data_IF_938144138303
#
_entry.id   IF_938144138303
#
_cell.length_a   1.000
_cell.length_b   1.000
_cell.length_c   1.000
_cell.angle_alpha   90.00
_cell.angle_beta   90.00
_cell.angle_gamma   90.00
#
_symmetry.space_group_name_H-M   'P 1'
#
loop_
_entity.id
_entity.type
_entity.pdbx_description
1 polymer ?
#
# COMPACT_ATOMS: atom_id res chain seq x y z
N UNK A 1 26.19 16.88 22.61
CA UNK A 1 25.61 15.41 22.20
C UNK A 1 26.76 14.96 21.43
N UNK A 2 27.51 14.04 21.85
CA UNK A 2 29.02 13.62 21.18
C UNK A 2 29.05 12.85 20.08
N UNK A 3 29.95 12.81 18.97
CA UNK A 3 30.07 12.03 18.13
C UNK A 3 28.88 10.47 17.98
N UNK A 4 29.35 9.66 19.25
CA UNK A 4 28.81 8.37 19.46
C UNK A 4 27.35 8.57 19.61
N UNK A 5 26.73 9.12 20.62
CA UNK A 5 25.29 9.13 20.89
C UNK A 5 24.84 9.45 19.43
N UNK A 6 25.01 9.91 18.50
CA UNK A 6 24.61 10.14 17.04
C UNK A 6 24.49 8.95 16.00
N UNK A 7 25.70 8.21 16.56
CA UNK A 7 26.15 7.38 15.92
C UNK A 7 24.63 5.72 16.25
N UNK A 8 24.73 5.52 17.48
CA UNK A 8 23.69 4.61 18.27
C UNK A 8 22.45 5.12 17.89
N UNK A 9 21.52 6.10 17.49
CA UNK A 9 20.21 6.86 17.32
C UNK A 9 20.14 6.42 15.62
N UNK A 10 20.78 6.53 14.87
CA UNK A 10 20.80 5.55 13.42
C UNK A 10 20.86 4.51 13.15
N UNK A 11 21.39 3.65 14.04
CA UNK A 11 21.53 2.42 14.05
C UNK A 11 20.06 1.98 14.70
N UNK A 12 19.44 2.63 15.66
CA UNK A 12 18.36 1.64 16.46
C UNK A 12 17.13 2.24 15.24
N UNK A 13 17.27 3.68 14.46
CA UNK A 13 16.14 3.92 13.60
C UNK A 13 16.13 2.81 12.08
N UNK A 14 17.08 2.41 12.26
CA UNK A 14 17.22 1.14 10.54
C UNK A 14 16.86 0.15 11.02
N UNK A 15 16.83 -0.37 12.41
CA UNK A 15 16.76 -1.55 13.02
C UNK A 15 14.89 -1.19 12.79
N UNK A 16 14.37 -0.64 13.85
CA UNK A 16 12.90 -0.14 13.20
C UNK A 16 12.00 0.03 12.42
N UNK A 17 12.98 0.15 11.06
CA UNK A 17 12.53 0.32 10.14
C UNK A 17 12.41 -1.15 9.22
N UNK A 18 13.80 -1.51 9.71
CA UNK A 18 13.78 -3.17 9.29
C UNK A 18 12.80 -4.15 9.48
N UNK A 19 12.49 -4.06 10.87
CA UNK A 19 11.36 -4.59 11.88
C UNK A 19 10.21 -4.45 11.37
N UNK A 20 9.66 -2.97 11.22
CA UNK A 20 8.56 -2.45 10.85
C UNK A 20 8.09 -3.38 9.17
N UNK A 21 8.83 -3.40 8.60
CA UNK A 21 8.41 -4.20 7.26
C UNK A 21 8.63 -5.40 7.28
N UNK A 22 9.39 -6.06 8.19
CA UNK A 22 8.71 -7.62 8.27
C UNK A 22 7.35 -7.90 8.99
N UNK A 23 7.56 -7.10 10.09
CA UNK A 23 6.05 -7.11 10.47
C UNK A 23 4.99 -6.47 9.15
N UNK A 24 5.13 -5.70 8.83
CA UNK A 24 4.02 -5.47 7.58
C UNK A 24 3.73 -6.40 6.77
N UNK A 25 4.92 -7.29 6.45
CA UNK A 25 4.58 -8.61 5.33
C UNK A 25 4.21 -9.77 6.20
N UNK A 26 4.52 -9.94 7.34
CA UNK A 26 4.54 -11.35 7.94
C UNK A 26 3.85 -11.23 9.30
N UNK A 27 3.60 -10.57 9.68
CA UNK A 27 2.68 -10.37 10.88
C UNK A 27 1.18 -10.64 10.84
N UNK A 28 0.25 -11.76 11.41
CA UNK A 28 -0.89 -12.60 10.99
C UNK A 28 -1.86 -12.02 11.05
N UNK A 29 -2.46 -11.89 10.57
CA UNK A 29 -4.19 -11.47 11.11
C UNK A 29 -5.09 -12.60 11.59
N UNK A 30 -5.29 -13.85 11.43
CA UNK A 30 -5.75 -14.64 11.62
C UNK A 30 -5.39 -16.01 12.54
N UNK A 31 -5.93 -16.76 13.01
CA UNK A 31 -5.54 -18.12 13.82
C UNK A 31 -6.32 -19.32 12.92
N UNK A 32 -5.97 -20.30 12.58
CA UNK A 32 -6.51 -21.51 11.59
C UNK A 32 -7.58 -20.89 10.68
N UNK A 33 -7.44 -19.98 10.13
CA UNK A 33 -8.30 -19.28 8.97
C UNK A 33 -9.28 -18.46 9.93
N UNK A 34 -9.54 -18.32 11.02
CA UNK A 34 -10.51 -17.39 11.70
C UNK A 34 -9.77 -16.14 12.68
N UNK A 35 -10.29 -15.13 12.09
CA UNK A 35 -10.09 -13.48 12.18
C UNK A 35 -10.20 -13.26 13.71
N UNK A 36 -8.73 -12.75 14.13
CA UNK A 36 -8.13 -12.78 15.53
C UNK A 36 -8.13 -11.32 16.19
N UNK A 37 -9.42 -11.23 16.94
CA UNK A 37 -9.51 -10.13 17.01
C UNK A 37 -8.18 -8.82 18.00
N UNK A 38 -7.35 -10.25 18.74
CA UNK A 38 -6.32 -9.90 19.70
C UNK A 38 -5.39 -9.63 19.09
N UNK A 39 -5.15 -10.59 17.80
CA UNK A 39 -3.96 -10.13 16.69
C UNK A 39 -3.92 -8.58 15.69
N UNK A 40 -5.12 -8.31 15.82
CA UNK A 40 -5.54 -7.02 15.20
C UNK A 40 -5.29 -5.74 15.74
N UNK A 41 -5.83 -5.93 17.25
CA UNK A 41 -5.60 -4.96 18.39
C UNK A 41 -3.58 -5.52 18.63
N UNK A 42 -3.12 -6.21 18.38
CA UNK A 42 -1.73 -6.30 18.79
C UNK A 42 -1.02 -5.82 17.31
N UNK A 43 -1.30 -5.77 16.45
CA UNK A 43 -0.97 -5.04 15.00
C UNK A 43 -0.82 -3.63 15.29
N UNK A 44 -2.24 -3.50 15.75
CA UNK A 44 -2.68 -1.71 15.85
C UNK A 44 -1.66 -1.24 16.76
N UNK A 45 -1.68 -1.40 18.17
CA UNK A 45 -0.70 -1.15 19.33
C UNK A 45 0.89 -1.31 18.65
N UNK A 46 1.66 -2.33 18.15
CA UNK A 46 2.53 -2.56 17.47
C UNK A 46 3.17 -1.43 16.50
N UNK A 47 2.14 -0.85 15.77
CA UNK A 47 2.38 0.20 14.42
C UNK A 47 2.29 1.30 15.36
N UNK A 48 1.78 1.60 16.38
CA UNK A 48 1.72 3.05 17.49
C UNK A 48 2.93 2.61 17.89
N UNK A 49 3.60 1.82 18.29
CA UNK A 49 4.92 1.76 19.36
C UNK A 49 5.98 2.21 18.50
N UNK A 50 5.72 1.27 16.92
CA UNK A 50 6.96 1.66 16.02
C UNK A 50 6.77 2.95 15.46
N UNK A 51 5.76 3.78 15.57
CA UNK A 51 5.75 5.23 15.18
C UNK A 51 6.38 5.86 16.75
N UNK A 52 5.91 5.69 17.39
CA UNK A 52 6.31 6.02 19.07
C UNK A 52 8.19 6.00 19.39
N UNK A 53 8.44 4.82 19.28
CA UNK A 53 9.53 4.45 18.94
C UNK A 53 10.76 5.28 18.19
N UNK A 54 10.40 5.70 16.70
CA UNK A 54 11.22 6.55 15.87
C UNK A 54 10.98 7.66 16.40
N UNK A 55 10.03 8.45 16.76
CA UNK A 55 10.17 9.87 17.35
C UNK A 55 10.80 10.26 18.46
N UNK A 56 10.79 9.12 19.69
CA UNK A 56 11.71 9.19 20.53
C UNK A 56 12.83 9.15 20.59
N UNK A 57 13.49 8.53 19.25
CA UNK A 57 14.93 8.52 19.20
C UNK A 57 15.78 9.88 18.73
N UNK A 58 14.98 10.86 18.35
CA UNK A 58 14.81 12.68 19.10
C UNK A 58 15.71 13.06 17.49
N UNK A 59 15.40 12.11 16.41
CA UNK A 59 15.99 12.86 15.36
C UNK A 59 15.31 12.12 14.36
N UNK A 60 14.30 11.48 14.48
CA UNK A 60 12.89 11.18 13.18
C UNK A 60 11.96 11.84 13.48
N UNK A 61 11.95 13.01 14.07
CA UNK A 61 10.60 14.35 14.06
C UNK A 61 10.63 14.75 12.92
N UNK A 62 9.32 14.91 12.42
CA UNK A 62 9.39 15.74 10.92
C UNK A 62 9.15 17.18 11.72
N UNK A 63 8.46 18.12 10.42
CA UNK A 63 8.41 19.59 11.14
C UNK A 63 7.85 19.85 12.61
N UNK A 64 7.42 20.85 13.26
CA UNK A 64 6.88 21.06 14.27
C UNK A 64 5.48 22.01 13.15
N UNK A 65 5.03 22.01 12.37
CA UNK A 65 4.00 21.96 11.53
C UNK A 65 3.14 20.87 11.27
N UNK A 66 4.11 20.01 10.83
CA UNK A 66 3.34 18.37 10.32
C UNK A 66 3.02 18.15 11.58
N UNK A 67 4.04 17.93 13.11
CA UNK A 67 3.29 17.41 14.21
C UNK A 67 1.81 18.74 14.38
N UNK A 68 2.26 19.77 14.56
CA UNK A 68 0.41 20.19 14.80
C UNK A 68 -0.76 19.68 13.66
N UNK A 69 -0.40 19.81 12.66
CA UNK A 69 -1.40 19.22 11.47
C UNK A 69 -1.46 17.78 11.55
N UNK A 70 -1.07 17.25 12.42
CA UNK A 70 -1.10 15.56 12.97
C UNK A 70 -2.18 15.90 14.13
N UNK A 71 -1.40 16.54 15.29
CA UNK A 71 -2.08 17.28 16.59
C UNK A 71 -3.94 17.55 16.36
N UNK A 72 -3.92 18.49 15.01
CA UNK A 72 -5.45 18.63 14.36
C UNK A 72 -6.32 17.85 14.07
N UNK A 73 -5.79 17.28 13.28
CA UNK A 73 -6.67 15.94 13.25
C UNK A 73 -6.84 14.98 14.09
N UNK A 74 -6.28 15.16 15.51
CA UNK A 74 -6.69 14.21 16.25
C UNK A 74 -7.58 14.70 17.08
N UNK A 75 -7.65 16.42 17.17
CA UNK A 75 -8.76 16.57 17.75
C UNK A 75 -9.52 17.44 17.10
N UNK A 76 -9.33 17.26 16.12
CA UNK A 76 -10.68 17.60 14.75
C UNK A 76 -11.23 16.26 15.03
N UNK A 77 -10.89 14.73 14.87
CA UNK A 77 -11.82 13.97 14.97
C UNK A 77 -13.03 13.59 16.65
N UNK A 78 -11.82 14.25 17.58
CA UNK A 78 -11.98 14.34 19.05
C UNK A 78 -13.28 15.44 19.43
N UNK A 79 -13.76 16.12 18.53
CA UNK A 79 -14.37 17.17 18.62
C UNK A 79 -15.25 16.65 17.98
N UNK A 80 -15.65 16.02 16.72
CA UNK A 80 -17.06 15.31 15.87
C UNK A 80 -17.39 14.59 16.72
N UNK A 81 -16.67 13.61 17.61
CA UNK A 81 -17.01 12.61 18.34
C UNK A 81 -17.89 13.13 19.48
N UNK A 82 -17.51 13.94 19.87
CA UNK A 82 -18.33 14.70 20.89
C UNK A 82 -19.44 15.26 20.46
N UNK A 83 -19.84 15.64 19.19
CA UNK A 83 -20.75 16.36 18.97
C UNK A 83 -21.64 15.56 18.28
N UNK A 84 -21.38 14.24 18.60
CA UNK A 84 -22.41 13.10 17.67
C UNK A 84 -22.35 11.65 18.65
N UNK A 85 -23.14 12.15 19.95
CA UNK A 85 -23.41 11.78 21.09
C UNK A 85 -24.16 10.56 21.21
N UNK A 86 -25.04 9.96 20.09
CA UNK A 86 -25.58 9.01 19.49
C UNK A 86 -25.40 7.92 18.86
N UNK A 87 -23.74 7.64 19.27
CA UNK A 87 -23.31 7.15 17.91
C UNK A 87 -22.10 6.03 19.37
N UNK A 88 -22.00 4.56 18.90
CA UNK A 88 -20.82 3.60 19.32
C UNK A 88 -19.82 3.89 19.13
N UNK A 89 -18.68 4.74 20.46
CA UNK A 89 -17.17 4.76 20.22
C UNK A 89 -16.13 3.57 19.55
N UNK A 90 -15.46 3.90 18.55
CA UNK A 90 -14.76 2.65 17.85
C UNK A 90 -13.30 2.79 18.47
N UNK A 91 -12.52 2.44 19.65
CA UNK A 91 -11.54 2.65 19.76
C UNK A 91 -10.70 2.68 19.41
N UNK A 92 -10.67 0.78 18.32
CA UNK A 92 -9.52 0.29 17.43
C UNK A 92 -9.30 1.69 16.31
N UNK A 93 -9.84 2.38 15.88
CA UNK A 93 -10.27 3.76 15.26
C UNK A 93 -9.09 4.68 15.61
N UNK A 94 -9.40 5.05 16.83
CA UNK A 94 -8.74 6.16 17.79
C UNK A 94 -6.85 5.94 17.65
N UNK A 95 -6.60 4.17 18.30
CA UNK A 95 -5.58 3.99 18.14
C UNK A 95 -4.99 3.96 16.59
N UNK A 96 -5.79 3.91 15.47
CA UNK A 96 -5.15 3.95 14.04
C UNK A 96 -4.98 4.92 13.66
N UNK A 97 -5.95 6.11 13.75
CA UNK A 97 -5.46 7.38 13.38
C UNK A 97 -4.45 8.24 14.55
N UNK A 98 -3.98 7.77 15.69
CA UNK A 98 -2.96 7.99 16.37
C UNK A 98 -1.91 7.41 15.54
N UNK A 99 -1.29 6.20 15.55
CA UNK A 99 -0.45 5.54 14.97
C UNK A 99 -0.43 5.66 13.30
N UNK A 100 -1.34 6.42 12.73
CA UNK A 100 -1.32 7.37 11.53
C UNK A 100 -0.90 8.47 11.91
N UNK A 101 -1.41 9.70 12.20
CA UNK A 101 -1.00 10.85 13.20
C UNK A 101 0.70 10.62 13.13
N UNK A 102 1.37 10.03 14.00
CA UNK A 102 2.32 9.37 14.32
C UNK A 102 3.51 9.32 13.21
N UNK A 103 3.23 8.55 12.26
CA UNK A 103 3.76 7.99 10.96
C UNK A 103 3.72 9.40 10.43
N UNK A 104 2.81 10.04 10.00
CA UNK A 104 3.03 11.14 9.36
C UNK A 104 3.99 12.55 10.18
N UNK A 105 4.23 12.54 11.59
CA UNK A 105 5.06 13.26 12.28
C UNK A 105 6.53 12.64 11.84
N UNK A 106 6.57 11.50 11.27
CA UNK A 106 8.14 10.50 11.83
C UNK A 106 8.55 11.58 10.14
N UNK A 107 9.77 11.41 10.85
CA UNK A 107 11.07 12.26 9.87
C UNK A 107 12.40 10.52 9.61
N UNK A 108 12.25 9.82 8.55
CA UNK A 108 13.17 8.95 7.92
C UNK A 108 14.44 9.39 6.88
N UNK A 109 14.35 10.17 6.55
CA UNK A 109 15.26 10.89 5.52
C UNK A 109 16.73 10.71 6.10
N UNK A 110 16.96 10.93 6.92
CA UNK A 110 18.18 10.74 7.68
C UNK A 110 18.69 9.71 8.29
N UNK A 111 17.86 8.17 8.09
CA UNK A 111 18.27 7.19 8.00
C UNK A 111 18.13 6.37 6.53
N UNK A 112 20.27 5.80 6.74
CA UNK A 112 20.48 5.60 5.55
C UNK A 112 21.26 3.75 5.88
N UNK A 113 20.42 3.37 5.66
CA UNK A 113 21.41 1.56 5.77
C UNK A 113 21.73 1.32 4.26
N UNK A 114 22.26 0.88 3.45
CA UNK A 114 22.36 0.59 1.97
C UNK A 114 22.05 -0.56 1.98
N UNK A 115 22.90 -1.65 2.41
CA UNK A 115 23.24 -2.73 2.49
C UNK A 115 21.54 -3.70 3.04
N UNK A 116 21.94 -2.77 4.08
CA UNK A 116 20.66 -4.10 5.31
C UNK A 116 19.36 -3.56 4.46
N UNK A 117 18.98 -2.13 3.42
CA UNK A 117 17.86 -2.06 2.88
C UNK A 117 18.10 -2.83 1.67
N UNK A 118 18.47 -2.94 0.86
CA UNK A 118 19.37 -4.02 0.05
C UNK A 118 18.93 -5.31 0.26
N UNK A 119 19.31 -5.91 1.27
CA UNK A 119 19.13 -7.48 1.87
C UNK A 119 17.59 -7.50 1.77
N UNK A 120 17.37 -6.49 2.45
CA UNK A 120 15.48 -6.58 2.90
C UNK A 120 14.75 -6.50 1.47
N UNK A 121 14.90 -6.06 0.82
CA UNK A 121 14.32 -6.05 -0.67
C UNK A 121 14.57 -7.64 -1.04
N UNK A 122 15.71 -7.63 -0.95
CA UNK A 122 15.85 -9.52 -1.84
C UNK A 122 15.08 -10.24 -1.20
N UNK A 123 15.13 -10.67 -0.04
CA UNK A 123 14.16 -11.27 1.11
C UNK A 123 12.62 -10.88 0.54
N UNK A 124 12.34 -9.78 0.76
CA UNK A 124 10.71 -9.16 -0.02
C UNK A 124 10.58 -10.02 -1.17
N UNK A 125 11.42 -9.98 -1.89
CA UNK A 125 11.52 -10.33 -3.78
C UNK A 125 11.35 -12.03 -3.42
N UNK A 126 12.61 -12.78 -2.88
CA UNK A 126 12.17 -13.72 -2.38
C UNK A 126 11.11 -14.67 -1.88
N UNK A 127 10.33 -13.92 -0.78
CA UNK A 127 9.14 -14.09 -0.15
C UNK A 127 8.39 -14.14 -1.19
N UNK A 128 7.89 -13.03 -2.00
CA UNK A 128 6.65 -12.73 -2.66
C UNK A 128 6.54 -13.82 -4.12
N UNK A 129 8.05 -14.18 -4.58
CA UNK A 129 7.95 -14.84 -5.85
C UNK A 129 7.49 -16.41 -5.35
N UNK A 130 8.56 -16.82 -3.96
CA UNK A 130 8.20 -17.82 -3.31
C UNK A 130 6.88 -18.13 -3.05
N UNK A 131 5.85 -17.50 -2.15
CA UNK A 131 4.77 -18.04 -1.66
C UNK A 131 3.56 -17.56 -3.03
N UNK A 132 4.12 -16.41 -3.83
CA UNK A 132 3.09 -15.94 -4.90
C UNK A 132 3.31 -17.03 -6.02
N UNK A 133 4.53 -17.95 -6.56
CA UNK A 133 4.50 -18.61 -7.57
C UNK A 133 3.61 -19.67 -7.21
N UNK A 134 4.44 -20.10 -5.80
CA UNK A 134 3.60 -21.22 -5.64
C UNK A 134 1.86 -21.45 -5.05
N UNK A 135 1.31 -19.83 -4.65
CA UNK A 135 0.15 -19.96 -5.05
C UNK A 135 -0.63 -19.85 -6.44
N UNK A 136 0.26 -19.77 -7.09
CA UNK A 136 -0.43 -19.46 -8.85
C UNK A 136 -0.32 -20.91 -9.44
N UNK A 137 0.84 -21.80 -8.71
CA UNK A 137 0.51 -23.50 -8.95
C UNK A 137 -0.24 -23.94 -8.12
N UNK A 138 -1.21 -23.60 -7.54
CA UNK A 138 -1.68 -24.50 -6.43
C UNK A 138 -1.22 -25.19 -5.33
N UNK A 139 -0.35 -24.61 -4.82
CA UNK A 139 0.79 -25.69 -4.17
C UNK A 139 0.28 -25.52 -3.04
N UNK A 140 -0.12 -26.73 -2.62
CA UNK A 140 -0.99 -27.22 -0.77
C UNK A 140 -0.30 -25.96 0.31
N UNK A 141 1.10 -26.61 0.34
CA UNK A 141 1.66 -25.76 1.91
C UNK A 141 1.18 -24.59 1.93
N UNK A 142 1.18 -23.40 0.16
CA UNK A 142 1.16 -22.42 0.11
C UNK A 142 0.06 -21.82 0.93
N UNK A 143 -0.97 -22.46 0.08
CA UNK A 143 -2.40 -22.59 0.44
C UNK A 143 -2.65 -22.18 2.01
N UNK A 144 -2.58 -23.77 2.31
CA UNK A 144 -2.49 -23.71 3.83
C UNK A 144 -1.98 -23.10 4.46
N UNK A 145 -0.62 -22.36 4.30
CA UNK A 145 0.06 -21.27 5.01
C UNK A 145 -0.86 -19.95 5.53
N UNK A 146 -1.48 -19.83 4.15
CA UNK A 146 -2.38 -17.98 3.60
C UNK A 146 -3.46 -18.15 4.66
N UNK A 147 -4.53 -19.05 4.25
CA UNK A 147 -5.69 -19.77 5.16
C UNK A 147 -5.47 -19.59 6.63
N UNK A 148 -4.37 -20.29 7.14
CA UNK A 148 -4.27 -20.56 8.87
C UNK A 148 -3.92 -19.38 9.04
N UNK A 149 -3.06 -18.60 8.55
CA UNK A 149 -2.48 -17.25 9.19
C UNK A 149 -3.09 -15.66 8.86
N UNK A 150 -3.19 -15.60 7.80
CA UNK A 150 -3.73 -14.30 6.99
C UNK A 150 -5.38 -14.18 6.65
N UNK A 151 -6.15 -13.65 6.66
CA UNK A 151 -7.76 -13.33 6.44
C UNK A 151 -8.23 -11.81 6.60
N UNK A 152 -8.70 -11.20 5.83
CA UNK A 152 -9.36 -9.95 5.97
C UNK A 152 -10.78 -9.53 6.31
N UNK A 153 -11.57 -8.86 6.77
CA UNK A 153 -12.62 -8.32 7.29
C UNK A 153 -13.99 -9.43 7.37
N UNK A 154 -14.04 -10.50 6.52
CA UNK A 154 -14.66 -11.84 6.81
C UNK A 154 -14.32 -13.10 6.48
N UNK A 155 -14.65 -14.18 7.02
CA UNK A 155 -14.06 -15.53 7.49
C UNK A 155 -13.11 -16.15 5.52
N UNK A 156 -14.70 -16.20 4.74
CA UNK A 156 -14.65 -16.74 3.67
C UNK A 156 -13.89 -16.01 2.82
N UNK A 157 -13.09 -14.60 2.48
CA UNK A 157 -12.67 -13.88 1.67
C UNK A 157 -11.38 -14.71 0.96
N UNK A 158 -10.99 -14.96 1.92
CA UNK A 158 -9.18 -15.86 1.47
C UNK A 158 -9.94 -17.44 0.29
N UNK A 159 -11.20 -18.07 0.60
CA UNK A 159 -11.42 -19.16 0.39
C UNK A 159 -11.93 -18.52 -1.26
N UNK A 160 -12.54 -17.63 -1.27
CA UNK A 160 -13.27 -16.71 -2.57
C UNK A 160 -11.93 -16.59 -3.78
N UNK A 161 -10.68 -16.15 -3.01
CA UNK A 161 -9.46 -15.33 -3.42
C UNK A 161 -8.74 -16.96 -4.26
N UNK A 162 -8.81 -17.72 -3.05
CA UNK A 162 -7.88 -18.82 -3.67
C UNK A 162 -8.56 -20.13 -4.12
N UNK A 163 -9.30 -20.49 -3.68
CA UNK A 163 -9.59 -21.68 -4.45
C UNK A 163 -10.54 -21.39 -5.87
N UNK A 164 -11.62 -20.52 -5.36
CA UNK A 164 -12.37 -20.06 -6.71
C UNK A 164 -12.01 -19.53 -7.81
N UNK A 165 -10.58 -18.61 -7.45
CA UNK A 165 -9.90 -17.52 -8.35
C UNK A 165 -8.44 -17.72 -8.89
N UNK A 166 -7.94 -18.51 -7.91
CA UNK A 166 -6.85 -18.89 -8.02
C UNK A 166 -5.82 -17.62 -8.09
N UNK A 167 -6.64 -16.98 -6.97
CA UNK A 167 -6.05 -15.31 -6.98
C UNK A 167 -4.14 -15.25 -5.98
N UNK A 168 -2.94 -15.00 -6.17
CA UNK A 168 -1.71 -15.19 -5.66
C UNK A 168 -1.82 -14.00 -4.72
N UNK A 169 -2.49 -13.90 -3.97
CA UNK A 169 -3.22 -12.78 -2.86
C UNK A 169 -1.70 -12.77 -1.98
N UNK A 170 -0.74 -13.78 -1.61
CA UNK A 170 0.45 -13.08 -0.41
C UNK A 170 -0.32 -13.35 0.81
N UNK A 171 0.10 -12.01 1.98
CA UNK A 171 -0.22 -11.77 3.25
C UNK A 171 -1.06 -10.64 3.31
N UNK A 172 -1.68 -10.47 2.27
CA UNK A 172 -2.80 -9.14 2.09
C UNK A 172 -4.09 -9.61 2.06
N UNK A 173 -4.50 -10.76 2.15
CA UNK A 173 -5.87 -11.22 2.06
C UNK A 173 -6.31 -10.73 0.80
N UNK A 174 -6.62 -10.01 0.29
CA UNK A 174 -7.78 -9.34 -0.66
C UNK A 174 -6.70 -8.86 -1.99
N UNK A 175 -7.07 -9.02 -3.09
CA UNK A 175 -6.20 -9.00 -5.09
C UNK A 175 -6.38 -7.23 -4.45
N UNK A 176 -7.05 -6.22 -4.22
CA UNK A 176 -6.92 -5.02 -4.71
C UNK A 176 -5.32 -4.73 -3.43
N UNK A 177 -5.37 -4.90 -2.14
CA UNK A 177 -4.27 -4.63 -1.88
C UNK A 177 -3.41 -5.62 -1.80
N UNK A 178 -3.11 -6.85 -2.52
CA UNK A 178 -1.96 -7.73 -2.87
C UNK A 178 -1.25 -7.08 -4.08
N UNK A 179 -2.58 -6.24 -5.30
CA UNK A 179 -2.16 -5.47 -6.47
C UNK A 179 -1.23 -4.57 -6.43
N UNK A 180 -1.75 -3.48 -5.33
CA UNK A 180 -1.26 -2.49 -4.55
C UNK A 180 0.74 -2.79 -4.03
N UNK A 181 0.17 -3.78 -3.31
CA UNK A 181 1.62 -4.11 -2.89
C UNK A 181 2.96 -4.89 -4.19
N UNK A 182 2.07 -5.50 -5.05
CA UNK A 182 3.32 -5.91 -5.82
C UNK A 182 2.86 -4.43 -7.16
N UNK A 183 2.45 -3.81 -7.04
CA UNK A 183 2.69 -2.35 -7.69
C UNK A 183 4.23 -1.50 -6.81
N UNK A 184 4.14 -1.95 -5.57
CA UNK A 184 5.15 -0.46 -4.39
C UNK A 184 6.17 -1.32 -4.74
N UNK A 185 6.58 -3.47 -4.70
CA UNK A 185 7.11 -3.95 -5.04
C UNK A 185 8.12 -3.84 -6.39
N UNK A 186 7.03 -4.00 -7.48
CA UNK A 186 7.25 -3.35 -8.89
C UNK A 186 8.36 -2.13 -8.85
N UNK A 187 7.61 -0.75 -8.00
CA UNK A 187 8.19 0.33 -8.25
C UNK A 187 9.56 0.48 -7.18
N UNK A 188 10.09 -0.26 -6.49
CA UNK A 188 11.11 -0.39 -5.32
C UNK A 188 12.63 -1.26 -6.66
N UNK A 189 11.81 -2.46 -7.08
CA UNK A 189 12.93 -3.04 -8.37
C UNK A 189 12.88 -2.10 -9.45
N UNK A 190 12.07 -1.32 -9.81
CA UNK A 190 12.07 -0.50 -10.81
C UNK A 190 13.31 0.29 -11.14
N UNK A 191 12.91 0.90 -9.81
CA UNK A 191 13.97 2.50 -9.70
C UNK A 191 14.98 1.62 -9.07
N UNK A 192 15.65 0.96 -8.34
CA UNK A 192 16.71 0.05 -8.46
C UNK A 192 17.55 -0.43 -9.89
N UNK A 193 16.21 -0.67 -11.08
CA UNK A 193 17.07 -0.58 -12.25
C UNK A 193 17.51 0.83 -12.62
N UNK A 194 16.55 1.48 -12.88
CA UNK A 194 16.62 2.86 -13.53
C UNK A 194 17.56 3.68 -13.15
N UNK A 195 18.55 3.45 -11.47
CA UNK A 195 18.84 4.16 -11.03
C UNK A 195 20.44 3.18 -11.08
N UNK A 196 20.52 1.98 -10.99
CA UNK A 196 22.03 1.34 -11.03
C UNK A 196 22.33 0.21 -12.10
N UNK A 197 21.07 0.07 -13.38
CA UNK A 197 21.15 -0.38 -13.86
C UNK A 197 21.23 -1.96 -13.78
N UNK A 198 21.11 -2.55 -12.93
CA UNK A 198 20.79 -3.68 -11.95
C UNK A 198 19.91 -4.70 -12.91
N UNK A 199 20.46 -5.97 -13.49
CA UNK A 199 19.72 -6.32 -14.01
C UNK A 199 18.65 -7.23 -13.35
N UNK A 200 18.87 -8.16 -12.04
CA UNK A 200 18.15 -8.28 -11.01
C UNK A 200 17.53 -7.29 -10.53
N UNK A 201 17.43 -5.95 -10.62
CA UNK A 201 16.47 -5.19 -10.03
C UNK A 201 15.14 -5.14 -11.45
N UNK A 202 15.74 -5.55 -12.83
CA UNK A 202 15.12 -5.32 -13.86
C UNK A 202 14.23 -6.50 -13.90
N UNK A 203 14.59 -7.78 -13.49
CA UNK A 203 13.83 -9.43 -13.39
C UNK A 203 13.08 -9.20 -12.05
N UNK A 204 13.14 -8.90 -11.28
CA UNK A 204 12.56 -8.66 -9.77
C UNK A 204 11.44 -7.83 -10.56
N UNK A 205 11.40 -6.85 -11.03
CA UNK A 205 10.28 -5.40 -11.23
C UNK A 205 9.22 -6.33 -12.70
N UNK A 206 9.86 -6.99 -13.40
CA UNK A 206 8.74 -8.25 -14.49
C UNK A 206 8.47 -8.70 -13.34
N UNK A 207 9.38 -9.74 -12.57
CA UNK A 207 8.12 -11.10 -11.84
C UNK A 207 7.35 -10.56 -10.97
N UNK A 208 7.62 -9.17 -10.42
CA UNK A 208 6.47 -8.68 -9.78
C UNK A 208 5.42 -7.94 -10.61
N UNK A 209 5.07 -7.57 -11.45
CA UNK A 209 4.29 -7.35 -12.61
C UNK A 209 3.39 -9.15 -12.79
N UNK A 210 4.02 -9.51 -13.33
CA UNK A 210 3.77 -11.04 -13.63
C UNK A 210 2.97 -11.29 -12.85
N UNK A 211 3.27 -11.48 -11.47
CA UNK A 211 2.49 -12.00 -10.42
C UNK A 211 1.16 -10.74 -9.92
N UNK A 212 1.34 -9.55 -10.41
CA UNK A 212 0.10 -8.15 -10.09
C UNK A 212 -0.86 -8.53 -11.22
N UNK A 213 -0.50 -8.88 -12.38
CA UNK A 213 -1.29 -9.48 -13.67
C UNK A 213 -1.87 -10.74 -13.20
N UNK A 214 -1.65 -12.09 -12.21
CA UNK A 214 -1.75 -12.85 -12.09
C UNK A 214 -2.68 -12.89 -10.87
N UNK A 215 -3.25 -11.79 -10.31
CA UNK A 215 -3.89 -11.70 -9.79
C UNK A 215 -5.69 -11.47 -9.99
N UNK A 216 -6.04 -11.48 -11.68
CA UNK A 216 -7.11 -10.64 -12.18
C UNK A 216 -8.23 -10.26 -11.93
N UNK A 217 -7.37 -9.02 -11.30
CA UNK A 217 -8.27 -7.98 -10.63
C UNK A 217 -8.18 -6.52 -11.20
N UNK A 218 -9.21 -6.22 -11.47
CA UNK A 218 -9.28 -4.77 -12.16
C UNK A 218 -7.87 -3.70 -11.21
N UNK A 219 -7.73 -3.72 -10.04
CA UNK A 219 -6.32 -2.80 -9.24
C UNK A 219 -5.13 -3.48 -10.41
N UNK A 220 -5.13 -4.86 -9.95
CA UNK A 220 -3.92 -5.11 -10.38
C UNK A 220 -3.68 -5.14 -11.75
N UNK A 221 -4.60 -4.92 -13.06
CA UNK A 221 -4.57 -4.87 -14.34
C UNK A 221 -3.99 -2.90 -14.69
N UNK A 222 -4.65 -2.76 -14.18
CA UNK A 222 -4.39 -1.10 -14.43
C UNK A 222 -3.31 -0.82 -13.77
N UNK A 223 -2.70 -1.41 -12.44
CA UNK A 223 -1.58 -0.84 -11.61
C UNK A 223 -0.62 -1.57 -12.59
N UNK A 224 -0.31 -2.47 -13.04
CA UNK A 224 0.73 -3.51 -13.74
C UNK A 224 0.60 -2.91 -15.36
N UNK A 225 -0.70 -2.25 -15.67
CA UNK A 225 -0.13 -1.89 -17.20
C UNK A 225 0.66 -0.10 -16.51
N UNK A 226 0.34 0.25 -16.04
CA UNK A 226 0.84 1.72 -14.97
C UNK A 226 2.76 0.75 -15.45
N UNK A 227 2.69 0.19 -14.89
CA UNK A 227 4.06 -0.66 -14.66
C UNK A 227 4.54 -0.82 -15.68
N UNK A 228 4.21 -1.59 -16.73
CA UNK A 228 4.35 -2.14 -18.10
C UNK A 228 4.46 -0.43 -18.48
N UNK A 229 4.23 0.40 -18.97
CA UNK A 229 4.41 1.51 -19.67
C UNK A 229 5.36 2.05 -18.56
N UNK A 230 5.89 2.25 -17.47
CA UNK A 230 7.16 2.80 -16.58
C UNK A 230 8.19 1.93 -17.25
N UNK A 231 8.33 0.78 -17.55
CA UNK A 231 9.20 -0.18 -18.39
C UNK A 231 9.82 -0.40 -19.15
N UNK A 232 8.34 -0.42 -19.87
CA UNK A 232 9.29 -0.40 -21.37
C UNK A 232 9.55 1.46 -21.47
N UNK A 233 8.99 2.69 -21.35
CA UNK A 233 9.59 3.86 -21.67
C UNK A 233 11.26 4.05 -21.17
N UNK A 234 11.43 2.64 -19.91
CA UNK A 234 12.63 3.09 -19.20
C UNK A 234 14.06 2.56 -19.83
N UNK A 235 13.58 1.34 -20.44
CA UNK A 235 14.37 0.25 -21.36
C UNK A 235 14.25 0.90 -22.74
N UNK A 236 13.39 1.51 -23.16
CA UNK A 236 13.40 2.41 -24.48
C UNK A 236 14.39 3.68 -24.49
N UNK A 237 14.48 4.12 -23.78
CA UNK A 237 15.53 5.41 -23.17
C UNK A 237 17.19 4.42 -22.77
N UNK A 238 16.95 3.16 -21.84
CA UNK A 238 18.28 3.08 -21.85
C UNK A 238 19.02 2.48 -23.37
N UNK A 239 18.27 1.50 -24.45
CA UNK A 239 18.57 0.76 -25.22
C UNK A 239 17.70 0.87 -26.23
N UNK A 240 16.96 1.82 -26.55
CA UNK A 240 16.75 2.05 -27.68
C UNK A 240 15.68 1.32 -27.90
N UNK A 241 14.99 1.21 -29.26
CA UNK A 241 13.80 0.62 -29.61
C UNK A 241 13.78 -0.86 -30.23
N UNK A 242 15.08 -1.44 -30.52
CA UNK A 242 15.53 -3.25 -30.49
C UNK A 242 15.25 -3.74 -29.23
N UNK A 243 15.06 -3.46 -28.10
CA UNK A 243 15.20 -4.03 -26.58
C UNK A 243 13.85 -3.62 -25.89
N UNK A 244 13.33 -2.92 -26.53
CA UNK A 244 11.97 -2.08 -25.88
C UNK A 244 10.88 -2.87 -25.45
N UNK A 245 10.52 -4.00 -26.34
CA UNK A 245 9.59 -4.98 -26.62
C UNK A 245 9.71 -6.14 -25.58
N UNK A 246 11.03 -6.56 -25.08
CA UNK A 246 11.54 -7.48 -23.97
C UNK A 246 10.51 -7.52 -22.95
N UNK A 247 10.40 -6.51 -22.10
CA UNK A 247 9.89 -5.88 -20.86
C UNK A 247 8.46 -6.70 -21.12
N UNK A 248 7.94 -5.97 -22.19
CA UNK A 248 6.06 -6.13 -22.16
C UNK A 248 5.88 -7.67 -22.74
N UNK A 249 6.92 -8.50 -23.48
CA UNK A 249 6.50 -9.65 -24.26
C UNK A 249 6.33 -10.99 -23.50
N UNK A 250 7.20 -10.54 -21.94
CA UNK A 250 7.39 -11.65 -20.99
C UNK A 250 5.73 -12.03 -20.21
N UNK A 251 5.88 -11.12 -19.25
CA UNK A 251 4.25 -10.35 -19.05
C UNK A 251 2.89 -10.86 -19.44
N UNK A 252 3.00 -10.27 -20.84
CA UNK A 252 2.14 -10.76 -21.92
C UNK A 252 1.77 -12.38 -22.33
N UNK A 253 2.87 -12.85 -22.38
CA UNK A 253 3.13 -14.23 -23.03
C UNK A 253 2.51 -15.43 -21.62
N UNK A 254 3.11 -14.62 -20.02
CA UNK A 254 2.87 -15.53 -19.10
C UNK A 254 1.09 -15.57 -19.12
N UNK A 255 0.58 -14.03 -19.41
CA UNK A 255 -0.76 -13.90 -19.53
C UNK A 255 -1.63 -14.36 -20.45
N UNK A 256 -0.70 -14.26 -21.75
CA UNK A 256 -1.23 -15.26 -22.90
C UNK A 256 -1.76 -16.84 -22.56
N UNK A 257 -0.62 -17.26 -21.75
CA UNK A 257 -0.53 -18.82 -21.65
C UNK A 257 -1.54 -18.80 -20.71
N UNK A 258 -1.59 -18.51 -19.50
CA UNK A 258 -2.77 -18.28 -18.48
C UNK A 258 -3.74 -18.15 -19.35
N UNK A 259 -4.44 -17.40 -20.11
CA UNK A 259 -5.69 -17.15 -20.44
C UNK A 259 -5.78 -18.23 -21.91
N UNK A 260 -4.72 -18.21 -22.38
CA UNK A 260 -4.88 -19.78 -23.66
C UNK A 260 -5.32 -20.94 -23.18
N UNK A 261 -4.80 -21.36 -21.70
CA UNK A 261 -5.59 -22.33 -20.59
C UNK A 261 -7.01 -22.57 -20.46
N UNK A 262 -7.29 -21.03 -20.49
CA UNK A 262 -8.91 -21.15 -20.13
C UNK A 262 -9.75 -21.14 -20.76
N UNK A 263 -9.79 -21.99 -21.67
CA UNK A 263 -10.76 -21.85 -23.20
C UNK A 263 -11.57 -20.81 -23.50
N UNK A 264 -11.19 -20.91 -24.83
CA UNK A 264 -11.70 -20.26 -25.82
C UNK A 264 -11.95 -18.86 -25.81
N UNK A 265 -11.14 -17.78 -27.03
CA UNK A 265 -11.41 -16.65 -27.33
C UNK A 265 -12.17 -15.68 -27.77
N UNK A 266 -13.61 -16.54 -27.47
CA UNK A 266 -14.62 -15.67 -27.45
C UNK A 266 -15.75 -14.48 -26.61
N UNK A 267 -14.86 -14.39 -25.70
CA UNK A 267 -14.66 -13.23 -24.31
C UNK A 267 -13.71 -12.49 -24.07
N UNK A 268 -13.36 -12.07 -25.20
CA UNK A 268 -12.22 -10.87 -25.42
C UNK A 268 -12.75 -9.31 -24.91
N UNK A 269 -13.95 -9.34 -25.02
CA UNK A 269 -14.92 -7.86 -25.04
C UNK A 269 -15.37 -8.02 -24.08
N UNK A 270 -15.96 -9.06 -23.26
CA UNK A 270 -16.79 -8.38 -21.74
C UNK A 270 -16.01 -8.36 -20.59
N UNK A 271 -14.52 -8.73 -20.66
CA UNK A 271 -13.81 -7.95 -19.14
C UNK A 271 -12.94 -6.99 -19.07
N UNK A 272 -13.19 -6.26 -19.84
CA UNK A 272 -12.67 -5.07 -20.21
C UNK A 272 -14.37 -4.06 -19.94
N UNK A 273 -15.48 -4.65 -20.43
CA UNK A 273 -16.97 -3.87 -20.00
C UNK A 273 -17.18 -4.33 -18.44
N UNK A 274 -16.34 -5.72 -18.11
CA UNK A 274 -16.84 -5.78 -16.82
C UNK A 274 -15.73 -5.34 -15.86
N UNK A 275 -14.75 -4.51 -16.20
CA UNK A 275 -13.53 -3.89 -15.73
C UNK A 275 -14.09 -2.34 -15.50
N UNK A 276 -14.69 -1.99 -16.12
CA UNK A 276 -15.03 -0.47 -16.22
C UNK A 276 -16.84 0.18 -15.99
N UNK A 277 -18.13 -1.12 -16.24
CA UNK A 277 -19.24 -1.14 -15.99
C UNK A 277 -18.94 -2.00 -14.63
N UNK A 278 -18.52 -3.26 -14.61
CA UNK A 278 -18.53 -4.13 -13.50
C UNK A 278 -20.20 -5.38 -14.29
N UNK A 279 -20.30 -6.41 -13.58
CA UNK A 279 -21.42 -6.55 -12.85
C UNK A 279 -22.19 -5.34 -11.90
N UNK A 280 -23.50 -5.88 -11.07
CA UNK A 280 -24.46 -5.10 -10.75
C UNK A 280 -23.50 -4.73 -9.17
N UNK A 281 -22.50 -6.14 -8.95
CA UNK A 281 -22.05 -6.51 -7.54
C UNK A 281 -20.67 -5.42 -7.50
N UNK A 282 -19.71 -5.93 -8.84
CA UNK A 282 -17.84 -5.79 -8.75
C UNK A 282 -17.91 -5.00 -9.96
N UNK A 283 -16.95 -3.52 -9.45
CA UNK A 283 -16.37 -2.83 -10.47
C UNK A 283 -16.43 -1.37 -9.72
N UNK A 284 -15.61 -0.63 -10.24
CA UNK A 284 -15.55 0.69 -9.95
C UNK A 284 -16.72 1.81 -9.62
N UNK A 285 -17.46 1.58 -10.78
CA UNK A 285 -19.07 2.21 -11.76
C UNK A 285 -20.02 2.18 -10.30
N UNK A 286 -20.07 0.26 -10.12
CA UNK A 286 -21.23 -0.14 -9.23
C UNK A 286 -20.65 0.13 -7.92
N UNK A 287 -19.75 0.15 -7.52
CA UNK A 287 -19.07 0.70 -6.07
C UNK A 287 -19.69 2.03 -5.38
N UNK A 288 -20.06 2.81 -6.89
CA UNK A 288 -20.25 4.57 -6.11
C UNK A 288 -21.95 4.62 -6.90
N UNK A 289 -22.41 3.86 -7.87
CA UNK A 289 -23.86 3.31 -7.70
C UNK A 289 -24.93 3.99 -6.68
N UNK A 290 -25.81 4.25 -7.10
CA UNK A 290 -26.93 4.66 -6.06
C UNK A 290 -27.48 3.24 -5.26
N UNK A 291 -27.14 2.03 -6.34
CA UNK A 291 -27.50 0.66 -5.01
C UNK A 291 -26.14 0.14 -5.29
N UNK A 292 -25.19 0.89 -4.79
CA UNK A 292 -23.91 0.20 -4.48
C UNK A 292 -23.68 0.00 -3.37
N UNK A 293 -22.35 -0.25 -3.31
CA UNK A 293 -22.01 -0.58 -1.54
C UNK A 293 -21.63 0.58 -0.86
N UNK A 294 -21.46 1.43 -1.66
CA UNK A 294 -21.16 3.05 -0.88
C UNK A 294 -22.46 4.27 -0.84
N UNK A 295 -23.69 3.46 -1.54
CA UNK A 295 -24.64 3.84 -1.58
C UNK A 295 -25.37 4.64 -0.33
N UNK A 296 -25.08 3.93 0.72
CA UNK A 296 -25.20 4.37 2.65
C UNK A 296 -24.56 5.50 2.76
N UNK A 297 -23.55 5.30 2.62
CA UNK A 297 -22.11 6.46 2.79
C UNK A 297 -22.45 7.57 1.84
N UNK A 298 -22.86 7.43 0.76
CA UNK A 298 -23.08 8.72 -0.32
C UNK A 298 -24.16 9.87 -0.19
N UNK A 299 -25.53 8.81 0.73
CA UNK A 299 -26.56 9.45 1.27
C UNK A 299 -26.56 10.43 2.19
N UNK A 300 -25.51 9.64 3.53
CA UNK A 300 -25.27 9.93 4.51
C UNK A 300 -24.28 11.25 4.59
N UNK A 301 -23.43 11.08 3.21
CA UNK A 301 -22.20 12.23 3.12
C UNK A 301 -23.52 13.65 2.48
N UNK A 302 -24.55 13.18 1.65
CA UNK A 302 -25.20 14.07 0.73
C UNK A 302 -26.25 15.01 1.82
N UNK A 303 -26.92 14.08 3.31
CA UNK A 303 -27.76 14.58 3.86
C UNK A 303 -27.22 15.39 5.19
N UNK A 304 -26.04 14.77 5.57
CA UNK A 304 -25.54 15.25 6.64
C UNK A 304 -23.91 15.50 6.50
N UNK A 305 -23.63 16.34 5.94
CA UNK A 305 -22.21 17.06 4.75
C UNK A 305 -21.24 17.55 6.14
N UNK A 306 -22.14 18.37 6.82
CA UNK A 306 -21.18 18.39 8.40
C UNK A 306 -21.79 18.00 9.48
N UNK A 307 -22.26 17.03 9.38
CA UNK A 307 -22.06 16.28 10.43
C UNK A 307 -21.54 14.56 10.61
N UNK A 308 -19.99 14.83 10.52
CA UNK A 308 -19.00 13.81 10.15
C UNK A 308 -19.16 13.16 11.90
N UNK A 309 -18.46 11.29 11.56
CA UNK A 309 -18.80 10.76 12.76
C UNK A 309 -17.81 10.98 13.61
N UNK A 310 -16.76 11.11 13.39
CA UNK A 310 -15.70 10.80 14.08
C UNK A 310 -15.05 9.75 14.65
N UNK A 311 -14.64 9.39 15.83
CA UNK A 311 -14.29 8.21 15.78
C UNK A 311 -15.30 7.00 16.01
N UNK A 312 -16.57 7.69 15.82
CA UNK A 312 -17.83 6.60 16.02
C UNK A 312 -18.48 5.72 14.84
N UNK A 313 -18.83 4.61 15.35
CA UNK A 313 -19.60 4.30 14.28
C UNK A 313 -21.28 4.62 14.27
N UNK A 314 -21.89 4.95 12.97
CA UNK A 314 -22.92 5.27 12.88
C UNK A 314 -24.17 3.91 13.26
N UNK A 315 -25.25 4.47 13.86
CA UNK A 315 -26.15 3.63 14.66
C UNK A 315 -26.79 2.52 13.22
N UNK A 316 -26.82 3.39 12.35
CA UNK A 316 -27.50 3.13 10.90
C UNK A 316 -26.99 1.83 10.47
N UNK A 317 -26.72 0.55 9.57
CA UNK A 317 -26.78 -0.45 9.36
C UNK A 317 -26.11 -0.22 7.57
N UNK A 318 -26.48 0.51 7.16
CA UNK A 318 -26.11 1.00 5.84
C UNK A 318 -24.77 1.56 5.45
N UNK A 319 -23.94 1.76 6.90
CA UNK A 319 -22.73 2.40 6.12
C UNK A 319 -21.84 1.00 6.13
N UNK A 320 -20.73 1.51 5.28
CA UNK A 320 -19.73 0.27 4.87
C UNK A 320 -18.16 1.21 4.83
N UNK A 321 -17.38 0.44 6.33
CA UNK A 321 -16.19 1.15 6.20
C UNK A 321 -15.00 0.71 5.76
N UNK A 322 -15.14 -0.24 4.72
CA UNK A 322 -13.91 -0.92 4.34
C UNK A 322 -13.37 -0.58 2.97
N UNK A 323 -14.27 0.23 1.97
CA UNK A 323 -14.02 0.57 0.86
C UNK A 323 -13.51 2.22 0.48
N UNK A 324 -12.89 2.68 -0.32
CA UNK A 324 -12.32 4.04 -0.17
C UNK A 324 -12.18 5.16 1.02
N UNK A 325 -10.72 5.43 0.91
CA UNK A 325 -10.16 6.46 2.08
C UNK A 325 -10.90 7.67 1.79
N UNK A 326 -11.27 7.95 0.50
CA UNK A 326 -12.09 9.31 0.33
C UNK A 326 -13.09 9.27 1.10
N UNK A 327 -14.16 8.37 0.59
CA UNK A 327 -15.19 8.63 1.02
C UNK A 327 -15.41 8.50 2.80
N UNK A 328 -14.61 7.17 3.26
CA UNK A 328 -14.23 7.02 4.87
C UNK A 328 -13.52 8.42 5.93
N UNK A 329 -12.73 9.36 5.13
CA UNK A 329 -12.39 10.36 5.68
C UNK A 329 -13.40 11.48 5.24
N UNK A 330 -14.14 11.32 4.72
CA UNK A 330 -15.16 12.43 4.21
C UNK A 330 -16.37 12.13 5.70
N UNK A 331 -16.93 11.00 5.76
CA UNK A 331 -17.50 10.24 6.25
C UNK A 331 -17.32 10.63 8.53
N UNK A 332 -15.59 10.89 8.32
CA UNK A 332 -15.30 10.97 10.10
C UNK A 332 -14.78 12.38 10.32
N UNK A 333 -14.69 13.56 9.36
CA UNK A 333 -14.01 14.67 9.45
C UNK A 333 -14.07 15.58 8.76
N UNK A 334 -15.26 14.93 7.53
CA UNK A 334 -15.54 15.75 6.37
C UNK A 334 -13.94 16.27 5.50
N UNK A 335 -14.21 17.34 4.28
CA UNK A 335 -13.30 17.75 3.86
C UNK A 335 -12.17 18.49 4.51
N UNK A 336 -12.31 18.82 5.62
CA UNK A 336 -11.01 19.22 6.53
C UNK A 336 -10.26 17.87 6.88
N UNK A 337 -10.37 16.74 7.57
CA UNK A 337 -10.07 15.32 7.88
C UNK A 337 -9.56 14.74 6.28
N UNK A 338 -10.08 14.91 5.17
CA UNK A 338 -9.47 14.46 3.42
C UNK A 338 -8.42 15.53 3.53
N UNK A 339 -8.19 17.05 3.42
CA UNK A 339 -7.03 17.87 3.64
C UNK A 339 -6.19 17.40 4.49
N UNK A 340 -6.20 17.03 5.46
CA UNK A 340 -5.09 17.09 6.79
C UNK A 340 -4.51 15.49 6.74
N UNK A 341 -5.19 14.76 5.87
CA UNK A 341 -4.52 13.30 5.80
C UNK A 341 -3.61 13.58 4.64
N UNK A 342 -4.41 14.18 3.35
CA UNK A 342 -3.26 13.81 2.24
C UNK A 342 -2.86 14.88 1.87
N UNK A 343 -2.98 15.85 2.92
CA UNK A 343 -1.79 17.12 2.69
C UNK A 343 -0.65 16.71 3.85
N UNK A 344 -1.06 16.09 4.27
CA UNK A 344 0.18 15.41 5.77
C UNK A 344 0.66 14.72 5.10
N UNK A 345 0.04 13.73 4.23
CA UNK A 345 0.78 12.28 3.17
C UNK A 345 1.85 13.07 2.25
N UNK A 346 1.57 14.13 1.37
CA UNK A 346 2.25 15.06 0.66
C UNK A 346 3.79 15.58 1.26
N UNK A 347 3.05 16.09 2.40
CA UNK A 347 4.10 16.97 3.59
C UNK A 347 5.09 15.79 3.82
N UNK A 348 4.07 14.69 3.93
CA UNK A 348 5.29 13.95 4.71
C UNK A 348 6.41 13.29 3.68
N UNK A 349 5.95 12.98 2.37
CA UNK A 349 6.82 12.50 1.24
C UNK A 349 8.03 13.51 0.92
N UNK A 350 7.06 14.57 0.92
CA UNK A 350 8.14 15.50 0.23
C UNK A 350 9.45 15.96 1.56
N UNK A 351 9.06 15.84 2.89
CA UNK A 351 9.67 16.01 4.69
C UNK A 351 11.22 14.81 4.17
N UNK A 352 10.28 13.61 3.63
CA UNK A 352 11.08 12.46 3.82
C UNK A 352 11.85 11.97 2.29
N UNK A 353 11.55 12.20 1.37
CA UNK A 353 12.05 11.50 0.14
C UNK A 353 13.12 12.84 -0.50
N UNK A 354 14.11 12.21 -1.28
CA UNK A 354 14.98 13.11 -1.63
C UNK A 354 14.51 13.49 -3.23
N UNK A 355 14.19 12.80 -3.94
CA UNK A 355 13.37 12.47 -5.13
C UNK A 355 12.16 13.50 -5.19
N UNK A 356 12.24 14.30 -6.35
CA UNK A 356 11.16 15.02 -6.64
C UNK A 356 9.95 13.93 -7.42
N UNK A 357 10.49 13.51 -8.48
CA UNK A 357 9.84 12.46 -9.07
C UNK A 357 9.53 11.47 -8.29
N UNK A 358 9.90 11.08 -6.73
CA UNK A 358 9.09 9.71 -6.21
C UNK A 358 8.30 10.18 -5.66
N UNK A 359 8.46 11.42 -4.68
CA UNK A 359 7.01 12.30 -4.49
C UNK A 359 6.19 12.63 -4.97
N UNK A 360 5.86 12.79 -6.41
CA UNK A 360 5.30 13.08 -7.56
C UNK A 360 4.52 11.98 -7.21
N UNK A 361 5.23 10.99 -7.57
CA UNK A 361 4.62 9.72 -8.33
C UNK A 361 3.87 8.77 -7.18
N UNK A 362 4.10 8.56 -6.07
CA UNK A 362 3.94 7.79 -4.53
C UNK A 362 2.57 8.58 -4.41
N UNK A 363 2.90 9.90 -4.41
CA UNK A 363 1.85 10.33 -4.00
C UNK A 363 0.83 10.21 -4.76
N UNK A 364 0.50 10.41 -6.10
CA UNK A 364 -0.44 10.33 -7.24
C UNK A 364 -1.10 8.45 -7.05
N UNK A 365 -0.07 7.81 -7.12
CA UNK A 365 -0.57 6.42 -7.01
C UNK A 365 -1.05 6.09 -5.55
N UNK A 366 -0.86 6.53 -4.53
CA UNK A 366 -1.90 6.13 -3.07
C UNK A 366 -3.05 6.91 -3.23
N UNK A 367 -2.95 7.93 -3.57
CA UNK A 367 -3.99 8.62 -3.89
C UNK A 367 -5.01 7.95 -4.95
N UNK A 368 -4.96 7.25 -6.43
CA UNK A 368 -5.58 6.41 -7.03
C UNK A 368 -6.30 5.29 -6.51
N UNK A 369 -5.02 4.82 -5.41
CA UNK A 369 -5.58 3.57 -4.97
C UNK A 369 -6.50 4.11 -3.62
N UNK A 370 -6.64 5.10 -3.14
CA UNK A 370 -7.09 5.87 -2.43
C UNK A 370 -8.82 5.76 -2.51
N UNK A 371 -8.81 5.80 -4.19
CA UNK A 371 -10.36 5.38 -4.38
C UNK A 371 -10.58 4.32 -4.14
N UNK A 372 -10.39 3.15 -4.40
CA UNK A 372 -10.77 1.95 -4.55
C UNK A 372 -10.74 1.29 -3.06
N UNK A 373 -9.44 1.72 -2.27
CA UNK A 373 -9.16 0.78 -0.89
C UNK A 373 -8.46 1.61 0.07
N UNK A 374 -8.87 1.30 1.34
CA UNK A 374 -8.19 2.56 2.49
C UNK A 374 -6.31 1.98 2.55
N UNK A 375 -5.70 2.14 2.21
CA UNK A 375 -4.38 1.00 2.55
C UNK A 375 -3.84 2.46 3.87
N UNK A 376 -4.30 3.11 3.85
CA UNK A 376 -3.26 4.53 5.61
C UNK A 376 -4.45 3.42 6.60
N UNK A 377 -5.56 2.62 6.60
CA UNK A 377 -5.89 1.83 7.59
C UNK A 377 -5.53 0.48 7.87
N UNK A 378 -4.68 0.56 7.31
CA UNK A 378 -3.83 -1.00 7.13
C UNK A 378 -2.49 -0.56 7.92
N UNK A 379 -2.29 -1.35 8.96
CA UNK A 379 -1.32 -1.68 9.36
C UNK A 379 0.49 -2.14 8.78
N UNK A 380 -0.04 -2.84 7.88
CA UNK A 380 1.22 -3.26 6.51
C UNK A 380 1.34 -2.20 5.78
N UNK A 381 0.31 -1.09 5.58
CA UNK A 381 1.23 0.03 4.32
C UNK A 381 1.57 0.87 5.22
N UNK A 382 1.17 1.25 6.53
CA UNK A 382 1.89 1.95 7.50
C UNK A 382 3.58 2.35 7.88
N UNK A 383 3.43 0.93 8.23
CA UNK A 383 4.78 0.03 8.72
C UNK A 383 5.48 -0.02 7.09
N UNK A 384 5.30 -0.41 6.01
CA UNK A 384 5.94 0.01 4.79
C UNK A 384 6.52 0.68 4.32
N UNK A 385 5.42 1.79 4.38
CA UNK A 385 6.01 3.30 3.65
C UNK A 385 7.24 3.50 4.38
N UNK A 386 7.73 3.82 5.71
CA UNK A 386 9.14 4.21 5.80
C UNK A 386 10.26 3.55 5.16
N UNK A 387 10.19 1.84 5.18
CA UNK A 387 11.24 0.93 4.24
C UNK A 387 11.11 1.80 2.74
N UNK A 388 10.42 1.65 2.36
CA UNK A 388 10.23 2.56 1.20
C UNK A 388 10.94 3.30 0.88
N UNK A 389 10.60 4.66 1.68
CA UNK A 389 11.43 5.65 2.03
C UNK A 389 12.72 5.61 2.21
N UNK A 390 13.48 5.40 2.84
CA UNK A 390 14.72 4.78 3.04
C UNK A 390 15.26 3.92 2.11
N UNK A 391 14.43 3.06 1.46
CA UNK A 391 15.35 2.14 0.44
C UNK A 391 15.71 3.25 -0.74
N UNK A 392 14.61 4.28 -0.93
CA UNK A 392 14.43 5.07 -2.08
C UNK A 392 15.72 6.30 -2.33
N UNK A 393 15.82 6.80 -0.72
CA UNK A 393 16.93 7.87 -0.67
C UNK A 393 18.09 6.65 -0.54
N UNK A 394 18.23 5.90 -0.10
CA UNK A 394 19.99 4.92 -0.05
C UNK A 394 19.95 4.99 -1.76
N UNK A 395 19.30 4.31 -2.33
CA UNK A 395 19.46 4.41 -4.23
C UNK A 395 19.81 5.39 -4.65
N UNK A 396 18.89 6.67 -4.22
CA UNK A 396 19.79 7.90 -4.75
C UNK A 396 20.96 8.32 -4.24
N UNK A 397 21.20 8.31 -2.92
CA UNK A 397 22.47 8.39 -2.52
C UNK A 397 23.83 7.71 -3.35
N UNK A 398 23.96 6.18 -3.98
CA UNK A 398 25.05 5.47 -4.26
C UNK A 398 24.56 6.23 -6.04
N UNK A 399 24.43 6.78 -6.53
CA UNK A 399 24.58 7.51 -7.69
C UNK A 399 25.98 7.93 -7.93
N UNK A 400 26.95 7.74 -8.44
CA UNK A 400 28.75 8.20 -8.48
C UNK A 400 28.09 9.95 -8.91
N UNK A 401 29.32 10.43 -8.31
CA UNK A 401 28.89 11.94 -8.23
C UNK A 401 28.73 12.40 -10.57
N UNK A 402 29.37 11.70 -11.01
CA UNK A 402 29.77 12.11 -12.45
C UNK A 402 28.00 11.64 -12.98
N UNK A 403 27.12 10.83 -12.90
CA UNK A 403 26.06 10.66 -13.51
C UNK A 403 24.49 11.83 -13.12
N UNK A 404 25.19 12.62 -12.20
CA UNK A 404 24.40 13.70 -11.76
C UNK A 404 23.96 15.03 -12.48
N UNK A 405 25.34 14.97 -13.45
CA UNK A 405 25.38 16.42 -14.10
C UNK A 405 24.35 15.96 -15.28
N UNK A 406 24.07 14.82 -15.47
CA UNK A 406 23.62 14.29 -17.14
C UNK A 406 22.19 14.37 -16.91
N UNK A 407 21.59 13.91 -15.74
CA UNK A 407 20.17 13.79 -15.22
C UNK A 407 19.13 14.78 -14.60
N UNK A 408 19.91 15.75 -14.76
CA UNK A 408 18.56 16.78 -14.62
C UNK A 408 18.33 18.04 -15.60
N UNK A 409 19.08 17.67 -16.83
CA UNK A 409 18.77 18.67 -17.85
C UNK A 409 17.80 18.03 -18.92
#
# INVERSE_FOLDING_TARGET
MTSGQQAKSSRAARGIVIVGVVFALLFPTSVGGVISPTLDRVAILLNVAVFGALLLLGKCHGSRLLAIVNLAMIAWLSAMTLLFPHARLAPGLVAIFVGLALMLSTSVRRVSAPQATALTLAFINLFAFTLGTALAFDVQWADRFVKAYYTAFWQDILVSMLDWYDKPVLTFATHSLAGFFYYLFFYLNFRNYVVTGSRWGLAAAIGHMTLGMALRSTTGWILMTIAGGQLLLAVWRRHGRQLAWVPVLAPLLIVGAVVLEMERLTAAVEPVREMLVGTEVSGLMARYSESGLLAGNLRYLRDSTFSPLGFNYGLDQDLYYSDSGWIQYMLRGSLPLVLLIYGGLYAFLRANLKSRSDIRWLYFVILLFEVGYTPFFRFRFTSFLPFMVVYLNDLVTSRSPEERVEGDA
#
